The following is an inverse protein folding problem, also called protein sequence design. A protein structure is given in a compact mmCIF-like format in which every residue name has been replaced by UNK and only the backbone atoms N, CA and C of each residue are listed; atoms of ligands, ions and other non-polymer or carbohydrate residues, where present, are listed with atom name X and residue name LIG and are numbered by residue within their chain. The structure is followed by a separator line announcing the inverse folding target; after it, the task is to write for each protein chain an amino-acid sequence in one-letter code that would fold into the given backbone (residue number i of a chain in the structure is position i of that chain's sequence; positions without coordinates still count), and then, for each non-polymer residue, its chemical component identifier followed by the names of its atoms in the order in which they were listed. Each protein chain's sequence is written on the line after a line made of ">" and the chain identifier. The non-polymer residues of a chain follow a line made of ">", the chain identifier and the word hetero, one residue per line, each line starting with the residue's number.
data_IF_830106142010
#
_entry.id   IF_830106142010
#
_cell.length_a   1.000
_cell.length_b   1.000
_cell.length_c   1.000
_cell.angle_alpha   90.00
_cell.angle_beta   90.00
_cell.angle_gamma   90.00
#
_symmetry.space_group_name_H-M   'P 1'
#
loop_
_entity.id
_entity.type
_entity.pdbx_description
1 polymer ?
#
# COMPACT_ATOMS: atom_id res chain seq x y z
N UNK A 1 0.72 -7.75 47.52
CA UNK A 1 -0.29 -7.48 46.63
C UNK A 1 0.53 -6.88 45.16
N UNK A 2 2.02 -6.48 45.34
CA UNK A 2 2.61 -6.40 44.52
C UNK A 2 3.25 -7.41 43.47
N UNK A 3 3.58 -9.21 43.74
CA UNK A 3 3.66 -9.98 43.23
C UNK A 3 2.62 -10.57 42.06
N UNK A 4 1.26 -10.65 42.41
CA UNK A 4 0.66 -10.78 41.54
C UNK A 4 0.44 -9.89 40.09
N UNK A 5 0.98 -8.42 40.09
CA UNK A 5 1.14 -7.79 38.82
C UNK A 5 2.09 -7.97 37.85
N UNK A 6 2.99 -8.40 38.56
CA UNK A 6 4.61 -8.63 37.64
C UNK A 6 4.08 -10.04 36.93
N UNK A 7 3.47 -10.99 37.77
CA UNK A 7 3.64 -12.40 36.49
C UNK A 7 2.09 -11.98 35.78
N UNK A 8 1.17 -11.13 35.86
CA UNK A 8 -0.22 -11.03 34.72
C UNK A 8 0.92 -10.07 33.63
N UNK A 9 1.97 -9.54 33.87
CA UNK A 9 3.04 -9.25 32.67
C UNK A 9 3.83 -9.93 31.66
N UNK A 10 3.70 -11.07 31.83
CA UNK A 10 4.36 -12.47 31.38
C UNK A 10 3.46 -13.01 30.85
N UNK A 11 2.30 -12.96 30.81
CA UNK A 11 1.51 -13.91 30.33
C UNK A 11 0.74 -12.97 29.18
N UNK A 12 0.83 -11.38 28.86
CA UNK A 12 0.28 -11.10 27.82
C UNK A 12 0.37 -10.93 27.03
N UNK A 13 0.08 -10.79 25.54
CA UNK A 13 0.14 -10.61 24.30
C UNK A 13 0.83 -9.19 24.40
N UNK A 14 1.54 -9.05 22.98
CA UNK A 14 2.28 -7.59 22.84
C UNK A 14 0.69 -6.98 22.77
N UNK A 15 0.06 -7.12 22.40
CA UNK A 15 -1.41 -6.23 22.22
C UNK A 15 -1.86 -5.72 23.72
N UNK A 16 -1.93 -7.32 24.43
CA UNK A 16 -2.53 -6.75 25.70
C UNK A 16 -1.99 -5.99 26.63
N UNK A 17 -0.34 -6.08 26.67
CA UNK A 17 0.35 -4.92 26.61
C UNK A 17 0.07 -3.49 26.45
N UNK A 18 0.30 -3.51 24.76
CA UNK A 18 -0.11 -1.88 24.10
C UNK A 18 -1.68 -1.78 24.67
N UNK A 19 -2.48 -2.41 24.88
CA UNK A 19 -3.71 -1.84 25.36
C UNK A 19 -3.98 -1.74 27.02
N UNK A 20 -3.22 -2.31 27.60
CA UNK A 20 -3.50 -1.92 29.11
C UNK A 20 -2.08 -0.64 29.00
N UNK A 21 -1.33 -0.18 28.55
CA UNK A 21 -0.47 0.73 28.98
C UNK A 21 -1.32 1.63 27.87
N UNK A 22 -2.17 1.46 27.25
CA UNK A 22 -3.06 2.58 26.45
C UNK A 22 -4.72 2.61 27.12
N UNK A 23 -4.62 1.99 28.44
CA UNK A 23 -6.28 2.05 28.70
C UNK A 23 -6.11 3.26 29.66
N UNK A 24 -5.17 3.84 30.28
CA UNK A 24 -5.04 5.27 30.87
C UNK A 24 -5.16 6.58 30.28
N UNK A 25 -4.30 5.97 28.14
CA UNK A 25 -4.67 6.82 27.46
C UNK A 25 -6.25 7.17 26.91
N UNK A 26 -6.69 6.20 27.10
CA UNK A 26 -8.37 5.83 26.43
C UNK A 26 -8.99 6.09 27.57
N UNK A 27 -8.73 6.95 28.72
CA UNK A 27 -9.68 7.41 29.61
C UNK A 27 -9.83 9.17 29.37
N UNK A 28 -8.76 9.43 28.42
CA UNK A 28 -8.42 10.99 28.18
C UNK A 28 -9.10 11.60 27.46
N UNK A 29 -10.46 10.57 26.52
CA UNK A 29 -11.14 11.16 25.53
C UNK A 29 -11.44 13.14 25.98
N UNK A 30 -10.82 13.52 24.76
CA UNK A 30 -11.25 15.14 25.45
C UNK A 30 -10.23 15.93 25.54
N UNK A 31 -9.00 15.80 25.91
CA UNK A 31 -8.27 16.28 26.29
C UNK A 31 -7.36 16.96 25.37
N UNK A 32 -6.82 18.59 25.29
CA UNK A 32 -6.26 19.51 24.38
C UNK A 32 -4.90 18.84 24.23
N UNK A 33 -4.15 18.73 23.33
CA UNK A 33 -2.47 18.81 23.32
C UNK A 33 -1.38 18.71 24.74
N UNK A 34 -2.08 19.99 25.50
CA UNK A 34 -1.49 20.55 26.18
C UNK A 34 -1.62 20.49 27.75
N UNK A 35 -2.56 19.56 28.02
CA UNK A 35 -3.05 19.08 29.05
C UNK A 35 -2.88 17.15 29.24
N UNK A 36 -2.56 16.63 27.80
CA UNK A 36 -1.94 15.43 27.96
C UNK A 36 -0.57 15.07 28.87
N UNK A 37 -0.56 13.73 28.87
CA UNK A 37 0.98 13.72 30.26
C UNK A 37 1.99 13.70 29.66
N UNK A 38 3.30 13.83 29.48
CA UNK A 38 4.03 13.71 28.26
C UNK A 38 4.42 11.81 27.82
N UNK A 39 4.65 11.31 28.73
CA UNK A 39 4.52 9.45 28.24
C UNK A 39 3.03 9.46 27.27
N UNK A 40 1.96 10.34 27.20
CA UNK A 40 0.87 9.92 26.81
C UNK A 40 1.15 10.26 25.20
N UNK A 41 1.81 11.78 25.17
CA UNK A 41 2.44 12.31 24.19
C UNK A 41 3.17 11.35 23.25
N UNK A 42 4.50 10.76 23.75
CA UNK A 42 5.18 10.26 22.80
C UNK A 42 4.44 8.53 22.36
N UNK A 43 3.79 8.32 23.33
CA UNK A 43 3.05 7.24 22.38
C UNK A 43 2.11 7.38 21.29
N UNK A 44 1.22 8.58 21.21
CA UNK A 44 0.64 8.51 20.58
C UNK A 44 1.22 9.65 19.27
N UNK A 45 2.88 9.77 19.61
CA UNK A 45 3.75 10.52 18.49
C UNK A 45 4.25 9.08 17.78
N UNK A 46 4.86 8.52 18.42
CA UNK A 46 5.74 7.07 17.82
C UNK A 46 4.42 6.48 17.22
N UNK A 47 3.10 6.32 17.80
CA UNK A 47 1.80 5.54 17.27
C UNK A 47 1.80 6.56 15.75
N UNK A 48 1.79 7.70 15.48
CA UNK A 48 1.07 8.50 14.49
C UNK A 48 2.20 7.94 13.52
N UNK A 49 3.49 8.28 13.86
CA UNK A 49 4.53 7.94 12.84
C UNK A 49 4.85 6.69 12.42
N UNK A 50 4.58 5.70 13.16
CA UNK A 50 4.33 4.47 12.44
C UNK A 50 3.11 4.35 11.52
N UNK A 51 1.93 4.84 11.98
CA UNK A 51 0.41 5.04 10.80
C UNK A 51 1.15 5.37 9.98
N UNK A 52 1.86 6.87 9.68
CA UNK A 52 2.15 6.95 8.53
C UNK A 52 3.02 6.36 7.53
N UNK A 53 3.50 5.80 8.06
CA UNK A 53 4.54 4.46 7.13
C UNK A 53 3.55 3.89 7.21
N UNK A 54 2.64 3.20 7.55
CA UNK A 54 1.91 1.96 6.84
C UNK A 54 1.10 2.60 5.63
N UNK A 55 0.54 4.00 5.90
CA UNK A 55 -0.19 4.56 4.65
C UNK A 55 0.43 4.81 3.65
N UNK A 56 2.09 5.45 3.96
CA UNK A 56 2.84 5.16 2.98
C UNK A 56 3.09 4.06 2.22
N UNK A 57 3.68 3.15 2.63
CA UNK A 57 3.46 1.52 2.28
C UNK A 57 1.82 1.27 1.49
N UNK A 58 0.87 1.72 1.75
CA UNK A 58 -0.25 1.62 0.83
C UNK A 58 -0.23 2.28 -0.10
N UNK A 59 -0.13 3.60 -0.14
CA UNK A 59 0.39 4.40 -1.40
C UNK A 59 1.07 4.06 -2.33
N UNK A 60 2.22 3.54 -2.21
CA UNK A 60 3.02 2.70 -2.93
C UNK A 60 2.76 1.79 -3.60
N UNK A 61 2.22 1.01 -3.00
CA UNK A 61 1.59 -0.70 -3.45
C UNK A 61 0.85 0.05 -4.32
N UNK A 62 -0.34 1.11 -4.56
CA UNK A 62 -1.40 1.45 -5.25
C UNK A 62 -0.64 2.20 -6.63
N UNK A 63 0.25 2.68 -6.16
CA UNK A 63 0.72 3.80 -6.95
C UNK A 63 1.24 2.54 -8.11
N UNK A 64 2.36 1.93 -7.41
CA UNK A 64 3.07 0.32 -8.25
C UNK A 64 2.21 -0.19 -8.74
N UNK A 65 1.15 -0.44 -8.87
CA UNK A 65 -0.41 -1.33 -9.38
C UNK A 65 -0.14 -1.12 -10.42
N UNK A 66 -1.02 0.63 -10.58
CA UNK A 66 -1.32 2.08 -10.93
C UNK A 66 -0.55 2.07 -12.55
N UNK A 67 1.11 2.20 -12.12
CA UNK A 67 2.33 1.74 -13.30
C UNK A 67 2.17 0.49 -13.94
N UNK A 68 2.11 -0.70 -13.52
CA UNK A 68 2.60 -2.22 -13.94
C UNK A 68 1.00 -1.86 -14.84
N UNK A 69 -0.36 -1.84 -14.51
CA UNK A 69 -1.52 -1.74 -14.88
C UNK A 69 -1.36 -0.49 -16.40
N UNK A 70 -0.87 0.19 -16.19
CA UNK A 70 -0.63 0.87 -17.15
C UNK A 70 0.32 0.82 -18.06
N UNK A 71 1.43 0.36 -17.82
CA UNK A 71 2.66 -0.94 -18.62
C UNK A 71 2.41 -1.65 -19.76
N UNK A 72 1.37 -2.45 -18.91
CA UNK A 72 0.43 -3.17 -20.09
C UNK A 72 -0.79 -2.69 -21.20
N UNK A 73 -1.02 -1.63 -20.53
CA UNK A 73 -2.12 -0.53 -21.19
C UNK A 73 -1.45 -0.11 -22.77
N UNK A 74 -0.19 0.38 -22.65
CA UNK A 74 0.89 0.46 -23.83
C UNK A 74 1.36 -0.41 -24.30
N UNK A 75 1.80 -1.92 -23.82
CA UNK A 75 1.82 -2.68 -24.32
C UNK A 75 0.78 -3.00 -25.72
N UNK A 76 -0.40 -2.85 -25.24
CA UNK A 76 -1.83 -3.60 -25.73
C UNK A 76 -2.25 -2.34 -27.16
N UNK A 77 -1.67 -0.90 -26.65
CA UNK A 77 -2.04 -0.13 -27.67
C UNK A 77 -0.93 -0.23 -28.83
N UNK A 78 0.48 -0.20 -28.39
CA UNK A 78 1.65 -0.40 -29.50
C UNK A 78 1.18 -1.88 -30.54
N UNK A 79 0.81 -2.74 -30.13
CA UNK A 79 -0.05 -3.91 -30.82
C UNK A 79 -0.83 -3.49 -31.91
N UNK A 80 -1.91 -2.74 -31.30
CA UNK A 80 -3.20 -2.18 -31.67
C UNK A 80 -2.38 -1.76 -33.07
N UNK A 81 -1.43 -0.21 -32.21
CA UNK A 81 -0.96 0.68 -33.97
C UNK A 81 -0.42 -0.38 -34.94
N UNK A 82 0.36 -1.31 -34.40
CA UNK A 82 0.76 -2.15 -36.00
C UNK A 82 0.09 -3.18 -36.28
N UNK A 83 -1.54 -3.33 -35.88
CA UNK A 83 -2.01 -3.98 -36.89
C UNK A 83 -2.88 -2.82 -37.54
N UNK A 84 -3.02 -1.71 -37.17
CA UNK A 84 -3.84 -0.61 -37.81
C UNK A 84 -2.89 -0.29 -38.58
N UNK A 85 -1.64 -0.34 -38.99
CA UNK A 85 -0.22 0.17 -39.74
C UNK A 85 0.16 1.55 -39.65
N UNK A 86 -0.07 1.72 -38.33
CA UNK A 86 0.37 2.77 -37.65
C UNK A 86 1.63 3.20 -37.41
N UNK A 87 2.44 2.30 -37.45
CA UNK A 87 3.72 1.29 -36.52
C UNK A 87 4.08 0.25 -37.46
N UNK A 88 5.45 0.30 -37.52
CA UNK A 88 5.93 -0.56 -38.43
C UNK A 88 5.81 -1.55 -37.49
N UNK A 89 6.11 -2.91 -38.32
CA UNK A 89 6.25 -4.39 -37.90
C UNK A 89 7.77 -4.46 -37.67
N UNK A 90 7.68 -5.00 -36.45
CA UNK A 90 9.40 -5.62 -36.13
C UNK A 90 9.76 -6.51 -37.38
N UNK A 91 11.15 -7.02 -37.94
CA UNK A 91 11.63 -7.45 -39.34
C UNK A 91 10.93 -8.87 -39.34
N UNK A 92 10.84 -9.56 -38.37
CA UNK A 92 10.55 -10.84 -37.87
C UNK A 92 9.50 -11.46 -37.32
N UNK A 93 8.27 -10.41 -37.45
CA UNK A 93 6.66 -10.62 -36.92
C UNK A 93 6.15 -10.44 -38.20
N UNK A 94 4.71 -11.31 -38.43
CA UNK A 94 3.71 -10.95 -38.95
C UNK A 94 2.37 -10.62 -38.52
N UNK A 95 1.83 -10.01 -39.02
CA UNK A 95 0.81 -9.95 -38.90
C UNK A 95 -0.25 -10.56 -37.41
N UNK A 96 -0.18 -11.67 -38.03
CA UNK A 96 -1.03 -12.89 -37.29
C UNK A 96 -0.53 -13.44 -35.90
N UNK A 97 1.02 -12.95 -35.86
CA UNK A 97 1.89 -12.92 -35.05
C UNK A 97 1.98 -11.95 -34.05
N UNK A 98 1.53 -10.87 -34.40
CA UNK A 98 1.12 -9.59 -33.51
C UNK A 98 -0.48 -9.65 -33.40
N UNK A 99 -1.80 -10.21 -33.73
CA UNK A 99 -2.34 -10.42 -33.02
C UNK A 99 -2.72 -11.53 -31.99
N UNK A 100 -2.07 -12.50 -32.18
CA UNK A 100 -2.00 -13.69 -31.03
C UNK A 100 -1.54 -12.91 -30.08
N UNK A 101 -0.15 -11.93 -30.03
CA UNK A 101 0.13 -11.35 -28.92
C UNK A 101 -0.36 -10.49 -28.38
N UNK A 102 -1.34 -9.52 -29.44
CA UNK A 102 -2.21 -9.02 -28.46
C UNK A 102 -3.10 -9.22 -27.98
N UNK A 103 -3.87 -10.53 -28.18
CA UNK A 103 -4.85 -11.40 -27.26
C UNK A 103 -4.19 -11.87 -26.06
N UNK A 104 -2.77 -12.40 -26.26
CA UNK A 104 -2.47 -12.70 -24.96
C UNK A 104 -1.89 -11.46 -24.27
N UNK A 105 -1.65 -10.96 -24.14
CA UNK A 105 -1.38 -9.24 -23.58
C UNK A 105 -2.58 -8.74 -22.84
N UNK A 106 -4.01 -8.90 -23.73
CA UNK A 106 -5.07 -8.68 -23.00
C UNK A 106 -5.79 -9.47 -21.92
N UNK A 107 -5.07 -11.24 -22.16
CA UNK A 107 -5.28 -11.70 -21.26
C UNK A 107 -4.61 -11.93 -19.91
N UNK A 108 -3.44 -11.39 -20.07
CA UNK A 108 -1.99 -11.14 -19.17
C UNK A 108 -2.63 -10.05 -18.28
N UNK A 109 -3.05 -8.69 -18.81
CA UNK A 109 -3.34 -8.02 -18.55
C UNK A 109 -4.87 -7.83 -17.33
N UNK A 110 -5.91 -8.82 -17.83
CA UNK A 110 -7.28 -9.28 -17.03
C UNK A 110 -6.95 -9.85 -15.73
N UNK A 111 -5.80 -10.66 -16.46
CA UNK A 111 -5.20 -11.21 -14.91
C UNK A 111 -4.41 -10.59 -13.94
N UNK A 112 -3.62 -9.88 -14.29
CA UNK A 112 -2.92 -8.79 -13.21
C UNK A 112 -3.70 -7.69 -12.64
N UNK A 113 -4.79 -7.36 -13.39
CA UNK A 113 -5.99 -6.22 -12.63
C UNK A 113 -6.47 -6.96 -11.61
N UNK A 114 -7.15 -8.54 -11.77
CA UNK A 114 -7.38 -8.99 -10.85
C UNK A 114 -6.87 -9.46 -9.70
N UNK A 115 -5.97 -9.94 -9.88
CA UNK A 115 -4.73 -10.35 -8.95
C UNK A 115 -3.88 -9.39 -8.16
N UNK A 116 -3.53 -8.67 -8.72
CA UNK A 116 -2.92 -6.79 -8.43
C UNK A 116 -3.99 -6.08 -7.50
N UNK A 117 -5.19 -6.40 -7.80
CA UNK A 117 -6.12 -5.70 -6.94
C UNK A 117 -6.26 -6.72 -5.92
N UNK A 118 -6.42 -7.96 -5.82
CA UNK A 118 -6.77 -8.37 -4.53
C UNK A 118 -5.22 -8.00 -3.38
N UNK A 119 -4.33 -8.23 -3.76
CA UNK A 119 -2.91 -8.23 -3.13
C UNK A 119 -3.31 -6.53 -2.62
N UNK A 120 -3.13 -5.16 -3.61
CA UNK A 120 -3.14 -3.98 -2.98
C UNK A 120 -4.36 -4.08 -2.06
N UNK A 121 -5.37 -4.52 -2.18
CA UNK A 121 -6.78 -3.93 -1.33
C UNK A 121 -6.03 -4.84 0.16
N UNK A 122 -5.32 -5.85 0.11
CA UNK A 122 -5.29 -6.52 1.62
C UNK A 122 -3.94 -5.48 2.00
N UNK A 123 -3.25 -4.18 1.92
CA UNK A 123 -2.34 -3.08 2.34
C UNK A 123 -3.56 -1.74 2.64
N UNK A 124 -4.80 -1.68 1.77
CA UNK A 124 -5.72 -0.67 1.63
C UNK A 124 -7.04 -1.26 2.85
N UNK A 125 -6.59 -2.77 3.44
CA UNK A 125 -7.66 -2.93 4.41
C UNK A 125 -6.90 -2.81 5.75
N UNK A 126 -5.65 -2.85 5.60
CA UNK A 126 -4.64 -2.23 6.83
C UNK A 126 -5.11 -0.83 6.72
N UNK A 127 -4.75 -0.08 6.25
CA UNK A 127 -5.29 1.29 6.01
C UNK A 127 -6.31 1.70 6.99
N UNK A 128 -7.78 0.98 6.16
CA UNK A 128 -8.64 1.21 6.93
C UNK A 128 -8.74 0.68 8.18
N UNK A 129 -7.97 0.22 8.54
CA UNK A 129 -8.71 -1.01 10.35
C UNK A 129 -7.34 0.54 10.67
N UNK A 130 -6.47 1.05 10.17
CA UNK A 130 -5.89 2.19 11.03
C UNK A 130 -6.75 3.34 10.94
N UNK A 131 -7.38 3.47 9.86
CA UNK A 131 -8.48 5.10 10.34
C UNK A 131 -9.27 4.87 11.08
N UNK A 132 -9.93 3.59 11.47
CA UNK A 132 -10.76 2.88 12.35
C UNK A 132 -10.70 2.87 13.73
N UNK A 133 -9.09 2.75 13.61
CA UNK A 133 -8.70 2.97 15.29
C UNK A 133 -8.75 3.41 16.22
N UNK A 134 -9.69 3.54 17.51
CA UNK A 134 -9.80 4.27 18.38
C UNK A 134 -9.24 5.05 18.74
N UNK A 135 -8.00 4.30 19.25
CA UNK A 135 -6.06 4.91 19.38
C UNK A 135 -6.05 6.47 18.18
N UNK A 136 -5.97 5.61 16.74
CA UNK A 136 -5.40 6.48 16.09
C UNK A 136 -6.64 7.86 15.91
N UNK A 137 -7.62 7.72 16.22
CA UNK A 137 -8.88 8.59 16.23
C UNK A 137 -8.43 9.44 17.41
N UNK A 138 -8.43 8.81 18.50
CA UNK A 138 -7.91 9.82 19.73
C UNK A 138 -6.47 10.65 19.28
N UNK A 139 -5.65 9.79 18.91
CA UNK A 139 -4.48 10.79 18.30
C UNK A 139 -3.98 12.15 17.69
N UNK A 140 -4.90 11.71 16.37
CA UNK A 140 -5.16 12.12 15.13
C UNK A 140 -6.59 13.70 16.48
N UNK A 141 -7.74 13.82 16.96
CA UNK A 141 -8.09 14.47 17.90
C UNK A 141 -7.36 15.47 18.82
N UNK A 142 -6.81 14.81 19.98
CA UNK A 142 -6.12 15.50 20.51
C UNK A 142 -4.94 16.00 19.54
N UNK A 143 -4.71 15.93 18.46
CA UNK A 143 -3.34 16.35 17.82
C UNK A 143 -3.75 17.83 16.97
N UNK A 144 -4.75 17.81 16.14
CA UNK A 144 -5.18 18.80 15.32
C UNK A 144 -6.84 19.28 15.35
N UNK A 145 -7.42 18.70 16.83
CA UNK A 145 -8.48 19.41 17.22
C UNK A 145 -9.67 18.79 16.10
N UNK A 146 -9.63 17.96 15.42
CA UNK A 146 -10.64 17.10 14.43
C UNK A 146 -10.66 15.74 14.89
N UNK A 147 -11.80 15.38 14.23
CA UNK A 147 -11.88 13.83 14.35
C UNK A 147 -10.80 13.33 12.71
N UNK A 148 -10.87 12.27 12.81
CA UNK A 148 -9.76 11.52 11.51
C UNK A 148 -10.91 11.31 10.31
N UNK A 149 -10.84 12.19 9.15
CA UNK A 149 -11.18 12.43 7.95
C UNK A 149 -12.45 11.03 7.60
N UNK A 150 -11.66 10.65 7.39
CA UNK A 150 -11.32 8.99 6.51
C UNK A 150 -12.06 7.95 7.51
N UNK A 151 -12.02 8.08 8.80
CA UNK A 151 -13.20 7.37 9.90
C UNK A 151 -14.03 7.09 9.53
N UNK A 152 -14.95 5.51 9.28
CA UNK A 152 -16.22 5.16 9.25
C UNK A 152 -16.73 5.13 8.26
N UNK A 153 -16.02 5.60 6.94
CA UNK A 153 -15.75 5.14 5.95
C UNK A 153 -16.25 3.56 4.81
N UNK A 154 -16.10 3.17 5.47
CA UNK A 154 -16.34 1.32 5.56
C UNK A 154 -15.37 0.75 4.14
N UNK A 155 -15.70 -0.35 4.16
CA UNK A 155 -14.34 -1.05 3.61
C UNK A 155 -14.57 -0.77 1.73
N UNK A 156 -16.10 -0.85 1.41
CA UNK A 156 -16.35 -0.64 -0.10
C UNK A 156 -15.36 0.91 -0.70
N UNK A 157 -15.50 1.89 0.61
CA UNK A 157 -14.76 3.21 0.33
C UNK A 157 -13.55 2.97 -0.12
N UNK A 158 -12.62 1.50 0.47
CA UNK A 158 -10.79 1.61 0.66
C UNK A 158 -10.84 0.24 -0.19
N UNK A 159 -11.53 -0.12 -0.92
CA UNK A 159 -10.94 -1.06 -2.05
C UNK A 159 -11.48 -0.65 -3.23
N UNK A 160 -10.39 -1.38 -4.38
CA UNK A 160 -9.83 -1.03 -5.64
C UNK A 160 -11.39 -2.49 -6.52
N UNK A 161 -12.49 -2.63 -6.94
CA UNK A 161 -13.14 -3.06 -7.89
C UNK A 161 -12.46 -3.74 -9.18
N UNK A 162 -11.91 -4.55 -9.24
CA UNK A 162 -11.83 -5.09 -10.65
C UNK A 162 -12.24 -4.97 -11.90
N UNK A 163 -13.50 -4.98 -11.59
CA UNK A 163 -14.67 -5.24 -12.57
C UNK A 163 -15.46 -3.53 -12.31
N UNK A 164 -14.85 -2.36 -12.25
CA UNK A 164 -15.30 -0.90 -12.13
C UNK A 164 -14.98 -0.89 -13.81
N UNK A 165 -16.07 -0.24 -14.16
CA UNK A 165 -15.63 0.48 -15.56
C UNK A 165 -14.89 1.76 -15.93
N UNK A 166 -14.79 1.98 -14.73
CA UNK A 166 -13.29 3.01 -14.75
C UNK A 166 -12.33 2.48 -13.61
N UNK A 167 -11.34 1.98 -14.28
CA UNK A 167 -10.63 1.48 -13.29
C UNK A 167 -9.69 2.47 -12.98
N UNK A 168 -8.98 3.28 -13.53
CA UNK A 168 -8.40 4.33 -13.06
C UNK A 168 -8.83 5.32 -11.78
N UNK A 169 -10.14 6.09 -12.58
CA UNK A 169 -11.00 6.32 -11.61
C UNK A 169 -10.93 5.99 -9.82
N UNK A 170 -11.31 4.55 -9.73
CA UNK A 170 -11.51 3.75 -8.60
C UNK A 170 -9.17 3.43 -7.88
N UNK A 171 -8.91 3.63 -8.58
CA UNK A 171 -7.35 3.39 -8.27
C UNK A 171 -6.93 4.77 -7.68
N UNK A 172 -7.61 6.73 -8.53
CA UNK A 172 -7.03 7.75 -7.99
C UNK A 172 -7.59 7.86 -6.86
N UNK A 173 -9.27 7.70 -6.62
CA UNK A 173 -9.66 7.65 -5.46
C UNK A 173 -9.05 6.68 -4.85
N UNK A 174 -8.39 6.22 -4.37
CA UNK A 174 -8.15 5.26 -3.65
C UNK A 174 -6.69 6.33 -3.31
N UNK A 175 -6.34 5.84 -4.35
CA UNK A 175 -4.48 6.71 -3.73
C UNK A 175 -4.90 8.30 -2.90
N UNK A 176 -5.78 9.01 -3.51
CA UNK A 176 -6.27 10.34 -2.64
C UNK A 176 -6.64 10.16 -1.14
N UNK A 177 -7.77 9.07 -0.91
CA UNK A 177 -7.68 8.60 0.62
C UNK A 177 -6.56 8.64 1.41
N UNK A 178 -5.39 7.11 0.80
CA UNK A 178 -4.18 6.69 1.39
C UNK A 178 -3.44 8.13 1.23
N UNK A 179 -3.35 9.24 0.62
CA UNK A 179 -2.49 10.47 0.48
C UNK A 179 -2.75 11.54 1.56
N UNK A 180 -4.44 11.38 1.96
CA UNK A 180 -5.13 12.25 2.82
C UNK A 180 -4.97 11.85 3.78
N UNK A 181 -5.05 10.34 4.17
CA UNK A 181 -4.45 9.45 5.43
C UNK A 181 -3.19 9.60 5.60
N UNK A 182 -2.29 9.53 4.98
CA UNK A 182 -0.63 10.07 5.27
C UNK A 182 -0.27 11.36 6.02
N UNK A 183 -1.21 11.89 5.18
CA UNK A 183 -0.93 13.74 5.65
C UNK A 183 -1.46 13.77 7.08
N UNK A 184 -2.98 13.06 7.10
CA UNK A 184 -3.24 13.28 8.35
C UNK A 184 -2.10 12.97 9.69
N UNK A 185 -1.97 11.80 9.13
CA UNK A 185 -0.73 11.05 10.60
C UNK A 185 0.59 11.78 10.50
N UNK A 186 1.03 12.60 9.48
CA UNK A 186 2.32 13.05 9.24
C UNK A 186 1.96 14.48 10.34
N UNK A 187 0.63 15.15 9.83
CA UNK A 187 0.19 16.54 10.62
C UNK A 187 0.27 16.21 12.18
N UNK A 188 -0.32 15.30 12.21
CA UNK A 188 -0.57 14.67 13.70
C UNK A 188 0.88 14.48 14.51
N UNK A 189 2.04 13.72 13.85
CA UNK A 189 2.95 13.69 14.09
C UNK A 189 4.03 15.41 14.52
N UNK A 190 3.88 15.77 13.97
CA UNK A 190 4.13 17.53 13.67
C UNK A 190 3.89 17.56 14.77
N UNK A 191 2.01 18.17 14.99
CA UNK A 191 2.18 18.45 16.41
C UNK A 191 2.35 17.92 17.39
N UNK A 192 2.16 17.09 17.72
CA UNK A 192 2.66 15.97 19.06
C UNK A 192 4.35 16.76 19.47
N UNK A 193 5.40 15.89 18.52
CA UNK A 193 6.18 16.23 18.70
C UNK A 193 6.72 18.02 18.66
N UNK A 194 6.06 18.89 17.83
CA UNK A 194 6.48 20.79 18.71
C UNK A 194 5.99 20.57 20.13
N UNK A 195 4.67 19.77 20.30
CA UNK A 195 4.53 20.10 21.99
C UNK A 195 5.61 19.19 22.92
N UNK A 196 5.76 17.76 22.58
CA UNK A 196 7.29 17.30 23.02
C UNK A 196 7.74 18.82 23.16
N UNK A 197 8.76 18.98 22.15
CA UNK A 197 9.93 19.99 22.21
C UNK A 197 9.23 21.06 23.02
N UNK A 198 7.75 21.71 22.93
CA UNK A 198 8.04 22.91 24.06
C UNK A 198 8.33 22.35 25.55
N UNK A 199 8.21 21.40 25.96
CA UNK A 199 7.99 21.36 27.60
C UNK A 199 9.82 20.64 27.89
N UNK A 200 10.37 21.05 26.87
CA UNK A 200 12.32 20.81 27.57
C UNK A 200 12.37 18.94 27.24
N UNK A 201 11.41 18.46 27.34
CA UNK A 201 11.43 17.03 27.43
C UNK A 201 12.50 16.44 26.39
N UNK A 202 13.24 16.34 26.25
CA UNK A 202 14.73 16.47 25.22
C UNK A 202 14.89 14.68 25.65
N UNK A 203 14.45 13.76 26.32
CA UNK A 203 14.54 12.31 26.46
C UNK A 203 13.74 11.21 25.62
N UNK A 204 12.92 11.52 24.51
CA UNK A 204 12.13 11.51 23.53
C UNK A 204 12.94 11.60 22.67
N UNK A 205 13.79 12.29 22.19
CA UNK A 205 14.55 12.53 21.14
C UNK A 205 15.97 11.52 20.96
N UNK A 206 16.44 11.71 21.84
CA UNK A 206 17.29 10.37 22.16
C UNK A 206 17.22 8.99 21.79
N UNK A 207 15.53 8.58 22.08
CA UNK A 207 15.57 7.13 22.06
C UNK A 207 15.28 7.12 20.26
N UNK A 208 14.16 8.02 20.23
CA UNK A 208 13.45 7.33 18.14
C UNK A 208 13.91 8.23 17.55
N UNK A 209 14.84 9.61 17.58
CA UNK A 209 15.24 10.03 16.60
C UNK A 209 16.56 9.80 16.02
N UNK A 210 17.02 8.50 16.40
CA UNK A 210 17.85 7.80 15.42
C UNK A 210 17.20 7.53 14.26
N UNK A 211 17.99 8.64 13.31
CA UNK A 211 17.14 7.69 12.35
C UNK A 211 17.68 6.40 12.31
N UNK A 212 16.88 5.65 11.90
CA UNK A 212 16.91 3.71 11.15
C UNK A 212 17.79 3.62 10.20
N UNK A 213 18.95 3.74 10.87
CA UNK A 213 20.41 3.44 9.85
C UNK A 213 20.52 1.82 10.17
N UNK A 214 20.06 1.56 11.11
CA UNK A 214 20.45 0.18 11.80
C UNK A 214 19.04 -0.67 12.29
N UNK A 215 18.45 -0.62 11.24
CA UNK A 215 17.26 -2.29 10.72
C UNK A 215 18.04 -2.98 9.33
N UNK A 216 19.23 -3.66 10.13
CA UNK A 216 19.20 -4.69 9.26
C UNK A 216 18.06 -5.29 9.18
N UNK A 217 18.28 -5.28 7.66
CA UNK A 217 17.92 -5.95 6.86
C UNK A 217 16.90 -7.48 7.48
N UNK A 218 15.79 -7.38 8.01
CA UNK A 218 15.33 -8.19 8.79
C UNK A 218 13.76 -8.59 9.47
N UNK A 219 13.31 -7.85 8.08
CA UNK A 219 11.36 -8.06 7.85
C UNK A 219 11.95 -7.17 6.52
N UNK A 220 11.15 -8.27 5.56
CA UNK A 220 11.67 -7.73 4.26
C UNK A 220 10.49 -6.54 3.77
N UNK A 221 10.52 -5.31 3.12
CA UNK A 221 9.65 -4.53 2.75
C UNK A 221 9.28 -5.24 1.35
N UNK A 222 6.92 -5.34 1.62
CA UNK A 222 6.27 -5.91 0.88
C UNK A 222 6.24 -5.71 -0.65
N UNK A 223 7.41 -4.69 -0.94
CA UNK A 223 7.38 -4.60 -2.41
C UNK A 223 8.28 -5.31 -3.52
N UNK A 224 8.54 -6.55 -2.71
CA UNK A 224 8.69 -7.79 -3.38
C UNK A 224 7.36 -8.29 -3.84
N UNK A 225 5.94 -8.38 -3.18
CA UNK A 225 5.05 -9.51 -3.61
C UNK A 225 4.21 -8.85 -4.90
N UNK A 226 4.09 -7.12 -5.24
CA UNK A 226 3.81 -7.10 -6.52
C UNK A 226 4.89 -7.19 -7.51
N UNK A 227 6.27 -7.21 -7.55
CA UNK A 227 7.36 -6.82 -8.21
C UNK A 227 7.27 -8.59 -8.79
N UNK A 228 7.17 -9.31 -7.60
CA UNK A 228 6.90 -10.79 -7.84
C UNK A 228 5.64 -11.36 -8.48
N UNK A 229 4.97 -10.76 -7.99
CA UNK A 229 3.41 -11.21 -9.03
C UNK A 229 3.71 -10.54 -10.77
N UNK A 230 3.93 -9.57 -10.54
CA UNK A 230 4.43 -8.93 -11.71
C UNK A 230 5.92 -9.53 -12.78
N UNK A 231 6.86 -9.96 -12.07
CA UNK A 231 7.83 -10.57 -12.66
C UNK A 231 7.46 -12.24 -12.62
N UNK A 232 6.69 -12.88 -12.24
CA UNK A 232 5.71 -14.09 -12.84
C UNK A 232 4.56 -14.12 -13.87
N UNK A 233 4.06 -12.85 -14.00
CA UNK A 233 2.84 -12.60 -14.83
C UNK A 233 3.51 -12.32 -16.43
N UNK A 234 4.53 -11.64 -16.18
CA UNK A 234 5.69 -11.41 -17.48
C UNK A 234 6.25 -13.12 -17.24
N UNK A 235 6.47 -13.25 -17.10
CA UNK A 235 7.33 -14.49 -17.32
C UNK A 235 6.57 -15.43 -17.81
N UNK A 236 5.10 -15.57 -17.11
CA UNK A 236 3.94 -16.37 -17.95
C UNK A 236 3.81 -15.76 -19.04
N UNK A 237 4.00 -14.69 -19.66
CA UNK A 237 3.35 -14.03 -20.90
C UNK A 237 4.86 -14.21 -21.82
N UNK A 238 6.03 -14.14 -21.46
CA UNK A 238 7.59 -13.94 -22.31
C UNK A 238 7.56 -16.10 -22.67
N UNK A 239 7.03 -17.01 -21.84
CA UNK A 239 7.05 -18.47 -22.39
C UNK A 239 5.53 -18.78 -23.16
N UNK A 240 4.98 -18.20 -23.08
CA UNK A 240 3.39 -18.50 -23.99
C UNK A 240 4.12 -17.80 -25.25
N UNK A 241 4.40 -16.30 -25.10
CA UNK A 241 5.08 -15.73 -26.46
C UNK A 241 5.98 -16.55 -27.23
N UNK A 242 6.83 -17.03 -27.17
CA UNK A 242 7.89 -18.01 -27.34
C UNK A 242 6.94 -18.94 -27.96
N UNK A 243 6.30 -20.17 -27.55
CA UNK A 243 5.47 -21.12 -27.85
C UNK A 243 4.42 -20.95 -29.42
N UNK A 244 3.70 -19.48 -28.91
CA UNK A 244 3.15 -19.16 -30.45
C UNK A 244 4.34 -19.10 -31.09
N UNK A 245 5.33 -18.22 -31.04
CA UNK A 245 6.33 -17.41 -31.90
C UNK A 245 6.49 -18.91 -33.35
N UNK A 246 7.36 -20.09 -32.49
CA UNK A 246 7.64 -21.57 -32.68
C UNK A 246 6.37 -22.07 -33.44
N UNK A 247 5.11 -21.71 -33.07
CA UNK A 247 3.81 -22.40 -33.74
C UNK A 247 4.04 -22.35 -34.93
N UNK A 248 3.78 -20.68 -35.07
CA UNK A 248 3.24 -19.95 -36.17
C UNK A 248 4.75 -20.32 -37.25
N UNK A 249 5.79 -20.02 -36.59
CA UNK A 249 6.65 -20.36 -37.62
C UNK A 249 7.14 -21.51 -38.20
N UNK A 250 6.73 -23.10 -37.25
CA UNK A 250 6.63 -24.08 -38.06
C UNK A 250 5.75 -24.20 -38.92
N UNK A 251 4.16 -23.67 -38.76
CA UNK A 251 3.20 -23.99 -39.92
C UNK A 251 3.35 -23.17 -41.09
N UNK A 252 4.40 -21.96 -40.70
CA UNK A 252 4.61 -20.98 -42.38
C UNK A 252 5.75 -21.43 -43.30
N UNK A 253 6.68 -22.48 -41.83
CA UNK A 253 7.76 -23.72 -42.95
C UNK A 253 7.58 -24.78 -43.26
N UNK A 254 6.23 -25.11 -42.93
CA UNK A 254 5.38 -26.60 -43.65
C UNK A 254 4.59 -25.92 -45.28
N UNK A 255 4.38 -24.89 -45.52
CA UNK A 255 3.70 -24.05 -46.65
C UNK A 255 4.84 -23.91 -47.78
N UNK A 256 6.07 -24.47 -47.45
CA UNK A 256 7.27 -23.85 -48.09
C UNK A 256 7.68 -25.04 -48.91
N UNK A 257 6.94 -26.29 -49.11
CA UNK A 257 7.77 -27.38 -49.64
C UNK A 257 6.20 -27.94 -50.79
#
# INVERSE_FOLDING_TARGET
>A
MAENFQEAQNQTTLRDRVELRLSSVLETQNSVLENLPTGVLEVYASFMQIMKVQADSAWQAVTEYQDQLSAFDQTIQEYQDMLDGKTALPEQMSLEQVQAMLDLVKETRDTFLRKGAAEVNGYLSIAQDLADYDLTNKAVSAALGQSNPLSGKGTDFWRIDPNAQDIYGEIDRVLGAVEELSQTYGDSYSALNSELKRRDDSSYFYKYDRPSQNTQAGDRPKEYVLKELLERTWWEFRDKSRDISNQLYRQNGQLTL
#
